data_IF_928737457562
#
_entry.id   IF_928737457562
#
_cell.length_a   1.000
_cell.length_b   1.000
_cell.length_c   1.000
_cell.angle_alpha   90.00
_cell.angle_beta   90.00
_cell.angle_gamma   90.00
#
_symmetry.space_group_name_H-M   'P 1'
#
loop_
_entity.id
_entity.type
_entity.pdbx_description
1 polymer ?
#
# COMPACT_ATOMS: atom_id res chain seq x y z
N UNK A 1 7.78 30.82 3.43
CA UNK A 1 6.57 30.15 3.01
C UNK A 1 4.94 30.08 4.06
N UNK A 2 4.26 30.29 4.05
CA UNK A 2 3.29 30.30 4.36
C UNK A 2 2.77 29.11 5.70
N UNK A 3 3.83 28.26 5.28
CA UNK A 3 3.74 26.54 6.36
C UNK A 3 2.97 25.24 5.56
N UNK A 4 1.91 25.90 4.62
CA UNK A 4 1.38 24.73 3.83
C UNK A 4 2.03 23.65 2.98
N UNK A 5 1.04 22.75 3.30
CA UNK A 5 1.79 21.53 2.20
C UNK A 5 1.75 22.38 0.40
N UNK A 6 3.02 22.30 -0.01
CA UNK A 6 2.65 22.48 -1.66
C UNK A 6 1.44 21.21 -2.03
N UNK A 7 0.76 21.73 -2.98
CA UNK A 7 0.12 20.91 -3.21
C UNK A 7 0.81 19.81 -4.84
N UNK A 8 0.21 18.75 -5.16
CA UNK A 8 0.45 17.49 -5.43
C UNK A 8 -0.02 18.08 -7.44
N UNK A 9 -1.26 18.76 -7.57
CA UNK A 9 -1.75 19.03 -8.78
C UNK A 9 -2.93 20.70 -8.29
N UNK A 10 -3.07 21.25 -9.43
CA UNK A 10 -3.86 21.97 -9.76
C UNK A 10 -5.41 21.38 -9.26
N UNK A 11 -6.06 21.79 -8.64
CA UNK A 11 -7.50 21.69 -8.45
C UNK A 11 -8.86 21.83 -9.69
N UNK A 12 -8.10 22.96 -10.18
CA UNK A 12 -9.17 23.64 -11.66
C UNK A 12 -8.61 23.50 -12.55
N UNK A 13 -7.16 23.13 -13.08
CA UNK A 13 -6.50 22.31 -14.08
C UNK A 13 -6.43 21.41 -14.26
N UNK A 14 -6.55 20.40 -13.38
CA UNK A 14 -5.55 19.29 -13.09
C UNK A 14 -4.00 19.17 -13.41
N UNK A 15 -3.42 19.93 -13.58
CA UNK A 15 -2.29 20.57 -13.92
C UNK A 15 -1.83 19.73 -12.74
N UNK A 16 -0.28 18.36 -13.23
CA UNK A 16 0.26 18.15 -11.68
C UNK A 16 1.37 18.56 -11.73
N UNK A 17 1.75 19.18 -10.82
CA UNK A 17 3.36 19.89 -9.85
C UNK A 17 4.50 18.77 -9.91
N UNK A 18 5.11 17.55 -10.98
CA UNK A 18 6.05 17.25 -11.39
C UNK A 18 6.33 16.93 -9.58
N UNK A 19 7.19 17.84 -9.64
CA UNK A 19 8.53 18.55 -8.51
C UNK A 19 7.86 17.95 -6.91
N UNK A 20 6.33 17.79 -7.07
CA UNK A 20 5.89 17.42 -5.72
C UNK A 20 6.05 16.34 -5.90
N UNK A 21 5.77 15.41 -6.77
CA UNK A 21 5.21 14.11 -6.70
C UNK A 21 6.79 13.49 -7.10
N UNK A 22 7.61 14.07 -7.43
CA UNK A 22 8.98 13.31 -7.84
C UNK A 22 9.38 13.57 -5.76
N UNK A 23 9.69 14.27 -5.04
CA UNK A 23 9.68 14.68 -3.94
C UNK A 23 9.38 13.69 -3.19
N UNK A 24 8.16 13.27 -3.14
CA UNK A 24 7.11 12.84 -2.47
C UNK A 24 7.88 11.02 -2.97
N UNK A 25 8.20 10.55 -4.35
CA UNK A 25 8.50 9.38 -4.37
C UNK A 25 9.87 9.17 -3.85
N UNK A 26 10.92 10.32 -3.97
CA UNK A 26 12.49 10.36 -3.66
C UNK A 26 12.33 9.99 -2.14
N UNK A 27 11.62 11.08 -0.98
CA UNK A 27 11.71 11.08 0.42
C UNK A 27 10.75 9.51 0.68
N UNK A 28 10.14 8.55 0.64
CA UNK A 28 9.81 7.67 0.94
C UNK A 28 8.18 7.96 1.28
N UNK A 29 7.53 8.48 0.79
CA UNK A 29 6.16 8.98 1.00
C UNK A 29 5.07 7.56 -0.44
N UNK A 30 5.99 7.19 -1.47
CA UNK A 30 5.60 6.22 -2.35
C UNK A 30 6.02 5.02 -1.64
N UNK A 31 4.91 4.25 -0.89
CA UNK A 31 5.32 2.92 -0.30
C UNK A 31 5.83 1.68 -1.72
N UNK A 32 5.36 2.12 -2.72
CA UNK A 32 5.32 1.06 -3.92
C UNK A 32 6.88 1.63 -4.20
N UNK A 33 7.17 2.20 -4.35
CA UNK A 33 8.69 2.77 -4.92
C UNK A 33 9.76 2.21 -3.48
N UNK A 34 9.44 2.92 -2.55
CA UNK A 34 10.28 1.76 -1.20
C UNK A 34 10.21 0.97 -1.38
N UNK A 35 9.35 0.26 -1.22
CA UNK A 35 8.88 -1.66 -1.13
C UNK A 35 10.10 -1.71 -2.72
N UNK A 36 9.62 -1.88 -3.83
CA UNK A 36 10.61 -2.32 -4.78
C UNK A 36 11.96 -1.84 -5.13
N UNK A 37 12.75 -0.56 -4.28
CA UNK A 37 14.08 -0.16 -4.61
C UNK A 37 14.56 -0.96 -3.29
N UNK A 38 13.81 -1.52 -2.21
CA UNK A 38 14.74 -1.96 -1.07
C UNK A 38 14.89 -3.38 -0.87
N UNK A 39 13.48 -3.65 -1.62
CA UNK A 39 12.92 -5.62 -1.80
C UNK A 39 14.33 -6.30 -1.17
N UNK A 40 15.29 -6.31 -1.58
CA UNK A 40 16.87 -6.93 -1.78
C UNK A 40 17.19 -7.12 0.13
N UNK A 41 17.11 -5.66 1.05
CA UNK A 41 17.21 -5.70 2.45
C UNK A 41 15.90 -5.83 3.15
N UNK A 42 14.51 -5.69 2.45
CA UNK A 42 13.46 -5.52 4.08
C UNK A 42 12.77 -6.81 3.23
N UNK A 43 12.98 -7.18 1.96
CA UNK A 43 11.83 -8.84 1.69
C UNK A 43 11.74 -9.76 2.89
N UNK A 44 13.31 -9.81 3.03
CA UNK A 44 13.50 -11.02 4.16
C UNK A 44 12.67 -10.90 5.22
N UNK A 45 12.67 -9.86 5.78
CA UNK A 45 11.77 -9.61 7.17
C UNK A 45 9.88 -9.33 7.01
N UNK A 46 9.37 -9.17 5.50
CA UNK A 46 8.20 -8.72 5.25
C UNK A 46 7.82 -10.34 4.44
N UNK A 47 8.25 -11.00 4.49
CA UNK A 47 7.82 -12.58 3.79
C UNK A 47 6.70 -12.90 4.90
N UNK A 48 5.46 -12.98 4.13
CA UNK A 48 4.06 -13.24 4.72
C UNK A 48 3.60 -12.57 5.35
N UNK A 49 3.93 -11.54 5.31
CA UNK A 49 3.28 -10.38 6.35
C UNK A 49 2.45 -9.26 5.73
N UNK A 50 2.33 -8.98 4.35
CA UNK A 50 2.13 -8.18 3.17
C UNK A 50 0.51 -8.76 2.86
N UNK A 51 -0.63 -8.35 3.77
CA UNK A 51 -1.80 -8.36 3.43
C UNK A 51 -2.53 -7.05 2.80
N UNK A 52 -3.01 -7.17 1.87
CA UNK A 52 -3.06 -5.55 1.30
C UNK A 52 -4.72 -5.84 0.66
N UNK A 53 -5.46 -4.98 0.94
CA UNK A 53 -6.67 -5.30 0.26
C UNK A 53 -7.33 -3.16 -0.19
N UNK A 54 -7.95 -3.00 -0.78
CA UNK A 54 -8.41 -1.59 -2.16
C UNK A 54 -9.92 -2.51 -2.42
N UNK A 55 -10.56 -1.35 -2.01
CA UNK A 55 -11.34 -1.26 -3.52
C UNK A 55 -10.88 -1.10 -4.71
N UNK A 56 -12.03 -1.65 -5.69
CA UNK A 56 -11.76 -1.38 -7.01
C UNK A 56 -12.22 -0.45 -7.90
N UNK A 57 -12.88 0.55 -6.88
CA UNK A 57 -13.70 1.98 -7.57
C UNK A 57 -13.53 2.81 -6.30
N UNK A 58 -11.82 2.84 -6.07
CA UNK A 58 -11.45 3.62 -4.58
C UNK A 58 -11.25 5.32 -5.98
N UNK A 59 -12.28 6.04 -4.71
CA UNK A 59 -12.80 7.54 -4.94
C UNK A 59 -11.40 8.39 -5.46
N UNK A 60 -10.28 7.83 -4.69
CA UNK A 60 -9.03 8.53 -4.75
C UNK A 60 -8.11 8.08 -6.11
N UNK A 61 -8.63 6.92 -6.94
CA UNK A 61 -7.80 6.02 -7.67
C UNK A 61 -6.64 5.46 -6.99
N UNK A 62 -6.41 5.22 -5.41
CA UNK A 62 -5.33 4.54 -4.76
C UNK A 62 -5.19 3.20 -5.67
N UNK A 63 -5.72 2.19 -6.57
CA UNK A 63 -6.15 0.63 -6.98
C UNK A 63 -5.51 0.83 -7.62
N UNK A 64 -4.51 1.64 -8.52
CA UNK A 64 -3.79 1.58 -9.78
C UNK A 64 -2.58 1.48 -8.96
N UNK A 65 -2.34 2.38 -7.87
CA UNK A 65 -0.77 1.88 -7.57
C UNK A 65 -1.01 1.05 -6.96
N UNK A 66 -2.00 0.54 -6.10
CA UNK A 66 -2.03 -0.72 -5.36
C UNK A 66 -1.91 -2.44 -6.30
N UNK A 67 -2.16 -2.17 -8.13
CA UNK A 67 -2.03 -2.84 -8.65
C UNK A 67 -0.19 -3.31 -9.31
N UNK A 68 -0.08 -1.72 -9.47
CA UNK A 68 1.30 -1.36 -9.58
C UNK A 68 2.27 -2.67 -8.54
N UNK A 69 1.88 -2.40 -7.15
CA UNK A 69 2.39 -2.69 -6.11
C UNK A 69 2.44 -4.68 -5.86
N UNK A 70 0.90 -4.90 -6.38
CA UNK A 70 0.86 -6.28 -6.30
C UNK A 70 1.95 -6.96 -7.65
N UNK A 71 1.90 -6.28 -8.69
CA UNK A 71 2.44 -6.71 -10.12
C UNK A 71 4.20 -6.92 -9.83
N UNK A 72 4.65 -5.61 -8.77
CA UNK A 72 6.06 -6.25 -8.79
C UNK A 72 6.20 -7.20 -7.59
N UNK A 73 5.47 -7.32 -6.49
CA UNK A 73 5.98 -8.21 -5.73
C UNK A 73 5.78 -9.72 -5.93
N UNK A 74 4.51 -10.30 -6.62
CA UNK A 74 4.22 -11.07 -7.36
C UNK A 74 5.62 -12.07 -8.08
N UNK A 75 6.33 -10.90 -8.62
CA UNK A 75 7.23 -11.27 -9.52
C UNK A 75 8.88 -11.00 -8.54
N UNK A 76 9.09 -11.33 -7.48
CA UNK A 76 9.98 -10.98 -6.42
C UNK A 76 10.06 -12.86 -6.38
N UNK A 77 11.11 -13.00 -6.51
CA UNK A 77 11.94 -14.82 -6.36
C UNK A 77 13.33 -14.82 -5.11
N UNK A 78 13.70 -13.85 -4.80
CA UNK A 78 14.89 -13.87 -3.57
C UNK A 78 14.46 -12.67 -2.58
N UNK A 79 13.65 -12.22 -1.72
CA UNK A 79 12.67 -13.54 -1.51
C UNK A 79 11.57 -14.25 -2.02
N UNK A 80 10.30 -14.62 -2.58
CA UNK A 80 9.07 -14.08 -2.78
C UNK A 80 8.40 -13.61 -1.61
N UNK A 81 7.70 -12.70 -1.77
CA UNK A 81 6.72 -12.33 -0.57
C UNK A 81 5.73 -12.97 -0.32
N UNK A 82 5.06 -14.09 -0.29
CA UNK A 82 4.25 -14.79 0.10
C UNK A 82 3.26 -14.01 1.11
N UNK A 83 2.58 -13.12 0.27
CA UNK A 83 1.45 -12.12 0.93
C UNK A 83 0.30 -12.49 0.29
N UNK A 84 -0.71 -11.58 0.36
CA UNK A 84 -1.59 -11.47 -0.32
C UNK A 84 -2.51 -9.94 -0.86
N UNK A 85 -3.36 -10.28 -2.07
CA UNK A 85 -3.88 -9.24 -2.16
C UNK A 85 -5.60 -9.01 -2.31
N UNK A 86 -6.18 -8.35 -2.11
CA UNK A 86 -7.54 -8.87 -2.24
C UNK A 86 -8.15 -7.32 -2.87
N UNK A 87 -9.08 -7.44 -3.65
CA UNK A 87 -9.73 -5.91 -4.36
C UNK A 87 -11.45 -6.45 -4.05
N UNK A 88 -11.74 -4.80 -4.03
CA UNK A 88 -13.31 -4.97 -3.48
C UNK A 88 -13.70 -4.94 -4.71
N UNK A 89 -14.73 -6.69 -5.81
CA UNK A 89 -14.95 -5.96 -6.75
C UNK A 89 -16.84 -6.37 -6.83
N UNK A 90 -17.35 -6.08 -7.86
CA UNK A 90 -17.67 -4.97 -8.64
C UNK A 90 -17.64 -3.71 -7.34
N UNK A 91 -17.40 -2.39 -7.63
CA UNK A 91 -17.94 -1.31 -7.23
C UNK A 91 -17.83 -1.17 -5.78
N UNK A 92 -16.69 -1.02 -5.41
CA UNK A 92 -16.47 -0.94 -3.64
C UNK A 92 -15.42 -0.35 -3.63
N UNK A 93 -15.69 1.42 -3.18
CA UNK A 93 -15.25 2.42 -3.22
C UNK A 93 -14.12 2.49 -1.76
N UNK A 94 -13.66 3.93 -1.42
CA UNK A 94 -12.38 4.06 -0.39
C UNK A 94 -13.24 3.29 0.89
N UNK A 95 -12.25 2.51 1.37
CA UNK A 95 -12.36 2.00 2.40
C UNK A 95 -12.93 1.57 2.75
N UNK A 96 -13.17 0.61 1.77
CA UNK A 96 -13.93 -1.08 1.39
C UNK A 96 -12.55 -1.77 2.21
N UNK A 97 -13.25 -2.86 3.04
CA UNK A 97 -12.44 -3.89 3.72
C UNK A 97 -13.19 -5.06 3.55
N UNK A 98 -11.98 -6.41 3.50
CA UNK A 98 -13.04 -7.52 2.82
C UNK A 98 -13.58 -8.35 4.15
N UNK A 99 -13.19 -7.79 5.21
CA UNK A 99 -13.62 -8.25 7.09
C UNK A 99 -14.50 -7.86 7.68
N UNK A 100 -15.25 -8.32 8.36
CA UNK A 100 -15.60 -7.12 9.25
C UNK A 100 -14.62 -6.92 11.02
N UNK A 101 -14.70 -5.35 11.46
CA UNK A 101 -13.71 -5.07 12.56
C UNK A 101 -13.58 -6.16 13.49
N UNK A 102 -14.51 -7.22 13.53
CA UNK A 102 -14.20 -8.38 14.39
C UNK A 102 -13.17 -9.56 14.36
N UNK A 103 -13.44 -9.69 13.08
CA UNK A 103 -12.74 -10.54 12.40
C UNK A 103 -11.02 -10.14 12.10
N UNK A 104 -11.10 -8.55 11.86
CA UNK A 104 -9.87 -8.32 11.78
C UNK A 104 -9.11 -8.13 13.28
N UNK A 105 -10.08 -8.02 14.02
CA UNK A 105 -9.25 -8.00 15.81
C UNK A 105 -8.45 -9.29 16.00
N UNK A 106 -9.27 -10.55 15.66
CA UNK A 106 -9.12 -11.69 15.82
C UNK A 106 -8.46 -11.92 14.74
N UNK A 107 -7.90 -11.76 13.86
CA UNK A 107 -6.58 -12.09 13.03
C UNK A 107 -5.28 -11.28 13.51
N UNK A 108 -5.31 -9.99 13.96
CA UNK A 108 -4.40 -9.26 14.78
C UNK A 108 -4.15 -9.66 16.21
N UNK A 109 -5.02 -10.68 16.58
CA UNK A 109 -4.52 -10.95 18.27
C UNK A 109 -3.99 -12.25 17.73
N UNK A 110 -4.41 -12.92 16.84
CA UNK A 110 -3.77 -14.67 16.44
C UNK A 110 -2.23 -14.47 15.93
N UNK A 111 -2.16 -13.38 15.07
CA UNK A 111 -0.64 -13.28 14.52
C UNK A 111 0.09 -12.91 15.77
N UNK A 112 -0.46 -11.87 16.62
CA UNK A 112 0.14 -11.51 17.73
C UNK A 112 0.65 -12.91 18.96
N UNK A 113 -0.33 -13.52 19.44
CA UNK A 113 -0.30 -14.55 19.74
C UNK A 113 0.92 -15.54 19.91
N UNK A 114 1.22 -15.67 18.47
CA UNK A 114 2.19 -16.52 17.76
C UNK A 114 4.01 -16.25 18.19
N UNK A 115 3.98 -14.83 18.35
CA UNK A 115 5.09 -13.83 19.10
C UNK A 115 5.69 -13.69 20.33
N UNK A 116 3.86 -13.77 21.14
CA UNK A 116 4.03 -13.26 22.35
C UNK A 116 5.19 -14.22 23.29
N UNK A 117 6.17 -13.69 24.34
CA UNK A 117 6.59 -14.46 24.94
C UNK A 117 6.08 -15.49 26.06
N UNK A 118 6.29 -16.72 25.84
CA UNK A 118 5.84 -17.88 26.90
C UNK A 118 6.27 -17.14 28.47
#
# INVERSE_FOLDING_TARGET
EDGYPKPLWDKMTGQIDREVANYMRDNGYDVRHYIETNWPKIGPQLVGKLHIYCGDMDDYYLNLAVYMLEDFLKNTKNPYYAGSFEYGRPMKGHGWHPMTNAEMVRIMAAEIAKDAPT
#
